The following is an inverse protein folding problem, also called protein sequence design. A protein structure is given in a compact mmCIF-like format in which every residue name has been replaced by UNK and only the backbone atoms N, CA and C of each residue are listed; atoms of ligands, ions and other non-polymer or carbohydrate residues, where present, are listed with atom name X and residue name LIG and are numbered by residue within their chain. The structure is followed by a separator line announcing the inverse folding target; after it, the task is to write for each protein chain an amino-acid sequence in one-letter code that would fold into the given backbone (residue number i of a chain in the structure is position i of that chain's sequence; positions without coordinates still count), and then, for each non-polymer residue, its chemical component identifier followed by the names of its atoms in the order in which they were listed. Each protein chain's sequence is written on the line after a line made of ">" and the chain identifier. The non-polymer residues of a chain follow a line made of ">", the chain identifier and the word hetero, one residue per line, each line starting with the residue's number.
data_IF_806335330110
#
_entry.id   IF_806335330110
#
_cell.length_a   1.000
_cell.length_b   1.000
_cell.length_c   1.000
_cell.angle_alpha   90.00
_cell.angle_beta   90.00
_cell.angle_gamma   90.00
#
_symmetry.space_group_name_H-M   'P 1'
#
loop_
_entity.id
_entity.type
_entity.pdbx_description
1 polymer ?
#
# COMPACT_ATOMS: atom_id res chain seq x y z
N UNK A 1 -18.02 -13.87 14.42
CA UNK A 1 -17.36 -13.56 13.60
C UNK A 1 -16.50 -12.15 13.31
N UNK A 2 -15.20 -12.92 13.50
CA UNK A 2 -14.17 -11.52 13.65
C UNK A 2 -14.21 -10.87 12.16
N UNK A 3 -14.71 -10.02 12.15
CA UNK A 3 -14.67 -8.92 11.20
C UNK A 3 -12.85 -8.58 10.49
N UNK A 4 -12.14 -9.35 9.57
CA UNK A 4 -10.96 -9.04 9.61
C UNK A 4 -10.58 -8.68 7.98
N UNK A 5 -10.10 -7.70 8.16
CA UNK A 5 -9.75 -7.01 7.14
C UNK A 5 -7.85 -7.34 6.14
N UNK A 6 -7.64 -7.46 5.62
CA UNK A 6 -6.47 -7.77 4.62
C UNK A 6 -6.34 -6.78 3.81
N UNK A 7 -5.04 -5.99 4.17
CA UNK A 7 -4.04 -5.17 3.49
C UNK A 7 -2.88 -5.32 3.01
N UNK A 8 -2.78 -5.11 1.88
CA UNK A 8 -1.52 -4.95 1.14
C UNK A 8 -0.83 -4.06 1.27
N UNK A 9 0.50 -4.04 1.74
CA UNK A 9 1.55 -2.61 1.68
C UNK A 9 2.64 -3.10 0.94
N UNK A 10 2.68 -1.78 0.45
CA UNK A 10 3.70 -2.45 -0.67
C UNK A 10 5.48 -0.72 -0.32
N UNK A 11 6.45 -1.49 -0.03
CA UNK A 11 7.33 -0.46 0.10
C UNK A 11 8.12 -0.83 -1.06
N UNK A 12 8.75 0.29 -1.69
CA UNK A 12 10.14 1.21 -2.05
C UNK A 12 10.70 1.63 -2.07
N UNK A 13 12.14 1.55 -1.89
CA UNK A 13 13.22 1.79 -1.67
C UNK A 13 14.35 2.52 -2.64
N UNK A 14 14.59 3.41 -2.80
CA UNK A 14 15.41 3.74 -3.92
C UNK A 14 16.84 3.54 -3.71
N UNK A 15 17.46 3.81 -4.58
CA UNK A 15 19.52 3.64 -4.75
C UNK A 15 20.25 4.28 -3.74
N UNK A 16 19.06 5.48 -2.90
CA UNK A 16 19.81 6.08 -1.53
C UNK A 16 19.30 5.68 -0.28
N UNK A 17 18.60 4.90 -0.30
CA UNK A 17 18.18 3.74 0.80
C UNK A 17 16.81 4.83 1.36
N UNK A 18 16.09 5.77 0.24
CA UNK A 18 15.17 6.47 0.65
C UNK A 18 13.58 5.87 0.54
N UNK A 19 12.67 5.52 1.25
CA UNK A 19 11.20 5.30 1.27
C UNK A 19 10.30 5.87 0.50
N UNK A 20 9.92 5.46 -0.71
CA UNK A 20 8.77 6.09 -0.86
C UNK A 20 7.47 6.12 -0.19
N UNK A 21 6.73 7.32 0.19
CA UNK A 21 5.78 7.44 1.02
C UNK A 21 5.33 8.43 0.89
N UNK A 22 3.18 8.28 0.91
CA UNK A 22 1.84 9.34 -0.08
C UNK A 22 1.94 9.95 1.37
N UNK A 23 1.86 11.35 1.19
CA UNK A 23 1.28 12.51 2.15
C UNK A 23 -0.28 12.39 1.68
N UNK A 24 -1.35 11.70 2.42
CA UNK A 24 -2.69 12.18 2.81
C UNK A 24 -2.85 13.29 2.34
N UNK A 25 -3.80 13.99 2.01
CA UNK A 25 -4.67 15.11 2.09
C UNK A 25 -5.11 15.75 3.08
N UNK A 26 -4.97 16.35 3.33
CA UNK A 26 -5.79 17.49 4.56
C UNK A 26 -7.33 17.16 4.70
N UNK A 27 -7.87 16.99 3.62
CA UNK A 27 -9.39 17.38 3.58
C UNK A 27 -10.05 15.58 3.18
N UNK A 28 -8.70 14.73 3.39
CA UNK A 28 -9.51 13.10 3.41
C UNK A 28 -9.75 12.57 5.35
N UNK A 29 -10.37 11.96 5.42
CA UNK A 29 -10.41 10.48 6.25
C UNK A 29 -8.75 10.31 7.42
N UNK A 30 -8.21 10.98 8.52
CA UNK A 30 -6.83 11.26 8.90
C UNK A 30 -5.83 12.04 8.10
N UNK A 31 -6.22 12.77 7.42
CA UNK A 31 -5.57 13.57 6.63
C UNK A 31 -4.31 14.37 7.11
N UNK A 32 -2.99 14.48 6.69
CA UNK A 32 -2.05 15.20 6.92
C UNK A 32 -0.83 14.26 7.68
N UNK A 33 -1.33 12.91 7.37
CA UNK A 33 -0.13 11.93 7.54
C UNK A 33 0.05 11.49 6.78
N UNK A 34 1.40 10.53 7.00
CA UNK A 34 2.21 9.76 5.89
C UNK A 34 1.92 8.74 5.67
N UNK A 35 1.70 7.77 4.59
CA UNK A 35 1.13 6.31 4.73
C UNK A 35 2.04 5.68 3.69
N UNK A 36 2.27 4.30 4.10
CA UNK A 36 2.82 3.51 2.94
C UNK A 36 1.64 3.07 1.63
N UNK A 37 1.89 3.09 0.77
CA UNK A 37 1.12 2.91 -0.72
C UNK A 37 0.75 0.77 -0.59
N UNK A 38 -0.87 1.32 -0.81
CA UNK A 38 -1.34 0.47 -0.91
C UNK A 38 -2.87 0.08 -0.35
N UNK A 39 -3.82 -0.82 -0.55
CA UNK A 39 -4.89 -0.52 0.20
C UNK A 39 -5.64 -1.93 0.54
N UNK A 40 -6.92 -1.89 0.55
CA UNK A 40 -7.50 -3.39 1.21
C UNK A 40 -7.56 -4.64 -0.02
N UNK A 41 -7.75 -5.61 0.00
CA UNK A 41 -7.93 -6.61 -0.09
C UNK A 41 -9.46 -6.85 -0.62
N UNK A 42 -9.88 -6.34 -1.89
CA UNK A 42 -11.33 -6.91 -2.40
C UNK A 42 -11.60 -8.43 -1.86
N UNK A 43 -13.22 -8.82 -2.29
CA UNK A 43 -13.80 -10.06 -2.28
C UNK A 43 -13.42 -10.89 -3.67
N UNK A 44 -12.82 -12.39 -3.84
CA UNK A 44 -12.07 -12.73 -4.77
C UNK A 44 -10.85 -12.22 -5.37
N UNK A 45 -10.16 -10.97 -4.67
CA UNK A 45 -8.83 -10.95 -5.48
C UNK A 45 -7.36 -12.06 -4.79
N UNK A 46 -6.58 -12.02 -4.94
CA UNK A 46 -5.06 -12.17 -4.04
C UNK A 46 -4.88 -10.88 -3.29
N UNK A 47 -4.02 -11.09 -2.44
CA UNK A 47 -3.00 -10.11 -1.88
C UNK A 47 -2.55 -9.61 -2.65
N UNK A 48 -1.68 -10.27 -3.78
CA UNK A 48 -0.67 -9.83 -4.81
C UNK A 48 -1.90 -8.74 -6.09
N UNK A 49 -2.74 -9.54 -6.75
CA UNK A 49 -3.49 -8.87 -7.44
C UNK A 49 -4.63 -7.83 -6.40
N UNK A 50 -4.14 -7.28 -5.02
CA UNK A 50 -4.42 -5.75 -4.14
C UNK A 50 -3.53 -5.39 -4.23
N UNK A 51 -2.14 -5.30 -4.21
CA UNK A 51 -0.75 -5.00 -4.43
C UNK A 51 -0.55 -3.93 -5.77
N UNK A 52 -1.21 -4.81 -7.08
CA UNK A 52 -0.73 -4.67 -8.07
C UNK A 52 -1.86 -3.65 -8.58
N UNK A 53 -3.43 -3.82 -8.27
CA UNK A 53 -4.45 -2.82 -8.38
C UNK A 53 -4.31 -1.52 -7.57
N UNK A 54 -3.78 -1.65 -6.37
CA UNK A 54 -3.91 -0.34 -5.74
C UNK A 54 -2.65 0.42 -5.63
N UNK A 55 -1.39 0.03 -6.36
CA UNK A 55 0.05 0.94 -7.16
C UNK A 55 -0.52 1.30 -8.28
N UNK A 56 -1.15 0.57 -9.20
CA UNK A 56 -1.74 0.72 -10.58
C UNK A 56 -2.70 2.65 -10.07
N UNK A 57 -3.91 2.25 -9.34
CA UNK A 57 -4.58 3.48 -8.90
C UNK A 57 -3.92 4.49 -7.99
N UNK A 58 -3.48 4.07 -6.87
CA UNK A 58 -2.65 5.45 -6.32
C UNK A 58 -1.49 5.96 -6.95
N UNK A 59 -0.81 5.22 -7.69
CA UNK A 59 0.95 5.68 -7.45
C UNK A 59 1.17 5.99 -9.17
N UNK A 60 -0.15 5.35 -9.64
CA UNK A 60 0.16 5.48 -11.45
C UNK A 60 1.13 4.15 -11.66
N UNK A 61 1.74 3.22 -11.47
CA UNK A 61 2.91 2.34 -11.63
C UNK A 61 2.13 1.00 -11.60
N UNK A 62 3.52 0.16 -12.59
CA UNK A 62 3.23 -1.47 -13.04
C UNK A 62 4.29 -1.93 -12.00
N UNK A 63 3.29 -3.24 -11.16
CA UNK A 63 4.71 -3.69 -10.38
C UNK A 63 5.01 -4.61 -11.27
N UNK A 64 6.22 -5.16 -11.15
CA UNK A 64 7.12 -6.24 -12.03
C UNK A 64 7.47 -7.22 -11.19
N UNK A 65 8.59 -7.03 -10.08
CA UNK A 65 9.00 -7.92 -9.21
C UNK A 65 8.83 -7.38 -8.02
N UNK A 66 8.42 -8.27 -6.92
CA UNK A 66 7.94 -7.93 -5.40
C UNK A 66 8.06 -9.47 -4.66
N UNK A 67 8.38 -9.53 -3.47
CA UNK A 67 8.28 -10.52 -2.67
C UNK A 67 7.47 -9.88 -1.00
N UNK A 68 7.12 -10.93 -0.46
CA UNK A 68 6.73 -10.65 0.77
C UNK A 68 7.77 -10.32 1.64
N UNK A 69 7.43 -9.79 2.88
CA UNK A 69 8.60 -9.34 3.85
C UNK A 69 8.21 -9.71 5.26
N UNK A 70 7.19 -9.26 5.69
CA UNK A 70 6.41 -9.60 7.24
C UNK A 70 5.01 -9.68 6.88
N UNK A 71 4.18 -10.40 8.14
CA UNK A 71 2.60 -9.56 7.92
C UNK A 71 2.59 -9.34 9.57
N UNK A 72 2.08 -7.95 9.78
CA UNK A 72 1.69 -7.57 11.03
C UNK A 72 -0.19 -7.60 11.36
N UNK A 73 -0.25 -8.30 12.23
CA UNK A 73 -1.44 -8.49 12.76
C UNK A 73 -2.48 -7.90 13.86
N UNK A 74 -3.15 -6.59 14.07
CA UNK A 74 -3.28 -6.14 14.70
C UNK A 74 -5.13 -6.58 15.40
N UNK A 75 -5.15 -6.57 16.42
CA UNK A 75 -6.67 -6.67 16.69
C UNK A 75 -6.96 -5.28 17.89
N UNK A 76 -7.95 -4.96 17.08
CA UNK A 76 -9.01 -3.67 17.54
C UNK A 76 -10.40 -4.23 18.03
N UNK A 77 -10.64 -3.51 18.86
CA UNK A 77 -12.22 -4.28 19.77
C UNK A 77 -13.07 -5.08 19.12
N UNK A 78 -13.61 -4.33 17.33
CA UNK A 78 -13.97 -4.66 17.07
C UNK A 78 -13.91 -5.39 15.44
N UNK A 79 -12.91 -5.67 14.85
CA UNK A 79 -12.08 -6.57 14.14
C UNK A 79 -10.54 -6.60 14.09
N UNK A 80 -10.32 -7.28 13.27
CA UNK A 80 -8.97 -7.26 13.25
C UNK A 80 -8.38 -6.76 11.75
N UNK A 81 -6.72 -6.70 12.11
CA UNK A 81 -6.37 -6.20 10.99
C UNK A 81 -5.04 -7.05 10.49
N UNK A 82 -5.01 -7.39 9.36
CA UNK A 82 -3.61 -8.04 8.74
C UNK A 82 -3.05 -7.01 7.89
N UNK A 83 -2.12 -6.41 7.80
CA UNK A 83 -1.20 -5.50 7.05
C UNK A 83 0.00 -6.54 6.70
N UNK A 84 -0.15 -7.07 5.54
CA UNK A 84 0.85 -7.49 4.50
C UNK A 84 1.66 -6.86 3.69
N UNK A 85 2.85 -6.81 4.08
CA UNK A 85 3.80 -5.64 3.46
C UNK A 85 4.61 -6.82 1.91
N UNK A 86 5.14 -5.74 1.23
CA UNK A 86 5.89 -6.59 0.64
C UNK A 86 6.74 -5.63 -0.11
N UNK A 87 8.02 -6.28 -0.14
CA UNK A 87 9.14 -5.17 -0.76
C UNK A 87 9.20 -4.92 -2.52
N UNK A 88 8.67 -4.24 -3.28
CA UNK A 88 8.79 -3.84 -4.51
C UNK A 88 10.00 -4.07 -4.83
N UNK A 89 10.58 -4.43 -6.07
CA UNK A 89 11.86 -4.46 -6.49
C UNK A 89 12.31 -4.30 -7.95
N UNK A 90 10.90 -3.97 -8.72
CA UNK A 90 11.00 -3.48 -10.16
C UNK A 90 9.38 -3.58 -9.92
N UNK A 91 9.43 -2.27 -11.01
CA UNK A 91 8.37 -1.39 -11.61
C UNK A 91 8.76 -0.24 -12.64
N UNK A 92 7.41 -0.26 -13.90
CA UNK A 92 7.68 0.18 -15.04
C UNK A 92 6.48 1.52 -14.43
N UNK A 93 6.63 2.59 -15.41
CA UNK A 93 5.87 3.96 -15.25
C UNK A 93 6.49 5.06 -14.12
N UNK A 94 6.41 6.31 -14.30
CA UNK A 94 7.08 7.05 -13.35
C UNK A 94 5.56 7.37 -12.02
N UNK A 95 6.40 7.06 -10.69
CA UNK A 95 5.22 7.21 -9.69
C UNK A 95 4.64 8.51 -9.81
N UNK A 96 3.12 8.44 -9.78
CA UNK A 96 2.25 9.78 -9.16
C UNK A 96 1.20 9.88 -8.34
N UNK A 97 1.32 11.42 -7.77
CA UNK A 97 0.15 10.86 -6.53
C UNK A 97 -1.93 10.79 -7.51
N UNK A 98 -1.88 10.02 -7.83
CA UNK A 98 -2.57 9.61 -9.10
C UNK A 98 -4.33 10.06 -8.06
N UNK A 99 -4.96 10.49 -6.76
CA UNK A 99 -5.62 10.67 -5.76
C UNK A 99 -5.46 12.27 -5.62
N UNK A 100 -4.24 12.90 -5.75
CA UNK A 100 -3.74 14.10 -5.34
C UNK A 100 -3.03 13.97 -4.14
N UNK A 101 -2.71 13.13 -3.74
CA UNK A 101 -1.32 12.79 -2.92
C UNK A 101 0.16 13.67 -3.13
N UNK A 102 0.82 14.14 -2.47
CA UNK A 102 2.14 13.99 -2.50
C UNK A 102 3.14 12.67 -2.38
N UNK A 103 4.44 12.81 -3.38
CA UNK A 103 4.58 11.66 -2.81
C UNK A 103 6.42 12.14 -3.37
N UNK A 104 6.79 11.27 -1.89
CA UNK A 104 8.18 11.71 -1.67
C UNK A 104 9.02 10.34 -1.45
#
# INVERSE_FOLDING_TARGET
>A
MVNSIHVAVGVIVNAMDEVLVAYRPKNKDQGGLWEFPGGKKEKNETIESALEREFLEEIGIQLESYFPILKIKHDYKEYSVILDVWMITGYSKIPMGAEGQTLE
#
